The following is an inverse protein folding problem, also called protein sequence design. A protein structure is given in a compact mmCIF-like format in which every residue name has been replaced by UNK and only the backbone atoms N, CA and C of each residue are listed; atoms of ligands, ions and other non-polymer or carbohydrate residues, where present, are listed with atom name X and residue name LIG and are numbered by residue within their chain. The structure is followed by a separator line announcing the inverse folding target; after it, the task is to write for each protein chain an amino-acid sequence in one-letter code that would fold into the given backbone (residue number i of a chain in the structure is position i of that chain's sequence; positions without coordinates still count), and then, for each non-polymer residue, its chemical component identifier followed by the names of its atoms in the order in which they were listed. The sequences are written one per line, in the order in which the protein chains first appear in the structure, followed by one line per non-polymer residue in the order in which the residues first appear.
data_IF_253814454862
#
_entry.id   IF_253814454862
#
_cell.length_a   1.000
_cell.length_b   1.000
_cell.length_c   1.000
_cell.angle_alpha   90.00
_cell.angle_beta   90.00
_cell.angle_gamma   90.00
#
_symmetry.space_group_name_H-M   'P 1'
#
loop_
_entity.id
_entity.type
_entity.pdbx_description
1 polymer ?
#
# COMPACT_ATOMS: atom_id res chain seq x y z
N UNK A 1 3.89 6.12 -68.84
CA UNK A 1 5.01 6.42 -67.88
C UNK A 1 4.71 5.99 -66.43
N UNK A 2 5.48 5.32 -65.53
CA UNK A 2 4.94 4.67 -64.32
C UNK A 2 5.11 5.15 -63.22
N UNK A 3 4.01 4.87 -62.36
CA UNK A 3 3.55 4.82 -60.60
C UNK A 3 4.84 5.78 -59.78
N UNK A 4 4.35 6.06 -58.93
CA UNK A 4 4.25 6.45 -57.61
C UNK A 4 3.50 6.81 -56.94
N UNK A 5 2.55 7.05 -56.50
CA UNK A 5 2.61 6.61 -54.88
C UNK A 5 2.86 7.81 -53.75
N UNK A 6 2.52 8.83 -53.58
CA UNK A 6 2.20 9.89 -52.12
C UNK A 6 2.00 9.50 -50.90
N UNK A 7 2.56 8.68 -50.21
CA UNK A 7 2.09 8.03 -49.46
C UNK A 7 1.69 9.44 -47.70
N UNK A 8 0.76 8.86 -47.67
CA UNK A 8 -0.16 9.16 -46.50
C UNK A 8 0.82 9.25 -45.08
N UNK A 9 1.15 10.18 -44.28
CA UNK A 9 2.11 10.51 -43.15
C UNK A 9 1.16 10.44 -42.15
N UNK A 10 0.14 9.41 -41.47
CA UNK A 10 -0.52 8.91 -40.21
C UNK A 10 0.71 9.22 -39.25
N UNK A 11 0.93 10.24 -38.92
CA UNK A 11 2.05 10.13 -37.13
C UNK A 11 1.17 8.94 -36.30
N UNK A 12 1.53 8.49 -36.40
CA UNK A 12 1.11 7.38 -35.06
C UNK A 12 1.89 7.75 -34.28
N UNK A 13 1.56 8.91 -33.48
CA UNK A 13 2.29 9.45 -32.03
C UNK A 13 2.08 7.84 -31.17
N UNK A 14 2.79 6.96 -31.43
CA UNK A 14 3.21 5.60 -30.04
C UNK A 14 3.22 6.66 -28.72
N UNK A 15 2.34 6.41 -27.89
CA UNK A 15 2.55 6.62 -26.47
C UNK A 15 4.03 6.07 -26.02
N UNK A 16 5.17 6.95 -25.86
CA UNK A 16 6.21 6.11 -25.50
C UNK A 16 6.23 5.05 -24.24
N UNK A 17 6.52 3.70 -24.25
CA UNK A 17 7.29 2.87 -23.45
C UNK A 17 6.88 3.31 -22.35
N UNK A 18 5.18 3.52 -21.69
CA UNK A 18 5.19 3.32 -20.14
C UNK A 18 5.72 1.84 -20.01
N UNK A 19 7.39 2.31 -18.81
CA UNK A 19 7.23 1.01 -17.60
C UNK A 19 5.88 0.62 -17.50
N UNK A 20 5.67 -0.78 -18.11
CA UNK A 20 4.38 -1.74 -17.38
C UNK A 20 4.39 -1.49 -16.09
N UNK A 21 3.72 -0.41 -15.35
CA UNK A 21 3.54 -0.24 -13.72
C UNK A 21 3.12 -1.69 -13.20
N UNK A 22 4.42 -2.12 -12.58
CA UNK A 22 4.11 -3.38 -12.07
C UNK A 22 2.95 -3.38 -11.15
N UNK A 23 2.49 -4.60 -11.06
CA UNK A 23 1.02 -4.59 -9.78
C UNK A 23 1.38 -5.68 -8.94
N UNK A 24 1.00 -5.12 -7.63
CA UNK A 24 1.26 -6.40 -6.59
C UNK A 24 0.02 -6.50 -5.74
N UNK A 25 0.58 -7.72 -5.21
CA UNK A 25 -0.54 -7.76 -3.99
C UNK A 25 -0.53 -7.24 -3.03
N UNK A 26 -1.21 -6.54 -1.96
CA UNK A 26 -1.23 -5.81 -0.48
C UNK A 26 -2.53 -6.29 -0.35
N UNK A 27 -2.03 -7.05 1.56
CA UNK A 27 -2.62 -7.18 1.88
C UNK A 27 -3.17 -5.54 2.88
N UNK A 28 -4.72 -5.92 3.09
CA UNK A 28 -5.59 -4.41 3.52
C UNK A 28 -5.86 -5.01 4.92
N UNK A 29 -5.37 -4.79 6.07
CA UNK A 29 -6.15 -5.33 7.52
C UNK A 29 -7.24 -4.01 8.02
N UNK A 30 -8.20 -4.70 8.71
CA UNK A 30 -9.03 -3.75 8.84
C UNK A 30 -8.96 -3.40 10.39
N UNK A 31 -9.42 -2.16 11.31
CA UNK A 31 -9.50 -2.27 12.52
C UNK A 31 -11.00 -3.96 13.27
N UNK A 32 -11.71 -3.89 12.25
CA UNK A 32 -12.27 -5.19 12.45
C UNK A 32 -11.41 -6.53 12.38
N UNK A 33 -10.08 -6.43 12.28
CA UNK A 33 -9.38 -7.37 12.14
C UNK A 33 -9.05 -8.54 10.81
N UNK A 34 -10.11 -8.53 9.86
CA UNK A 34 -10.26 -9.00 8.41
C UNK A 34 -9.23 -8.58 7.77
N UNK A 35 -8.73 -9.13 7.17
CA UNK A 35 -7.73 -8.41 6.37
C UNK A 35 -8.06 -9.19 4.74
N UNK A 36 -8.24 -8.71 3.85
CA UNK A 36 -7.99 -8.99 2.46
C UNK A 36 -6.95 -8.40 1.32
N UNK A 37 -7.48 -8.99 0.40
CA UNK A 37 -6.35 -8.49 -0.61
C UNK A 37 -6.25 -8.01 -1.91
N UNK A 38 -5.75 -6.89 -2.33
CA UNK A 38 -5.85 -6.43 -3.52
C UNK A 38 -4.80 -5.99 -4.05
N UNK A 39 -5.08 -6.13 -5.51
CA UNK A 39 -3.81 -6.09 -6.64
C UNK A 39 -3.88 -4.29 -6.71
N UNK A 40 -2.93 -3.72 -6.80
CA UNK A 40 -2.70 -2.46 -6.86
C UNK A 40 -1.60 -1.90 -7.74
N UNK A 41 -1.05 -0.75 -7.71
CA UNK A 41 0.21 -0.49 -8.12
C UNK A 41 1.65 -0.60 -7.85
N UNK A 42 2.25 -1.08 -7.86
CA UNK A 42 3.68 -1.11 -6.91
C UNK A 42 4.02 -0.08 -6.15
N UNK A 43 4.20 1.22 -6.26
CA UNK A 43 4.23 2.43 -6.30
C UNK A 43 3.44 3.14 -5.89
N UNK A 44 2.14 2.43 -5.68
CA UNK A 44 0.97 3.00 -4.74
C UNK A 44 1.12 3.74 -3.90
N UNK A 45 0.15 4.78 -3.40
CA UNK A 45 0.47 5.48 -2.28
C UNK A 45 -1.31 5.68 -1.46
N UNK A 46 -1.52 5.79 -0.03
CA UNK A 46 -2.51 6.16 -0.01
C UNK A 46 -2.78 7.59 -0.29
N UNK A 47 -4.24 7.21 -0.90
CA UNK A 47 -4.79 8.71 -1.41
C UNK A 47 -6.28 8.69 -0.54
N UNK A 48 -6.88 9.75 0.32
CA UNK A 48 -8.13 10.14 0.63
C UNK A 48 -8.46 10.90 0.24
N UNK A 49 -9.98 10.34 -0.11
CA UNK A 49 -11.30 11.66 -0.84
C UNK A 49 -12.32 11.10 -0.02
N UNK A 50 -12.86 12.17 0.67
CA UNK A 50 -14.20 12.36 0.88
C UNK A 50 -14.32 11.23 2.41
N UNK A 51 -13.13 11.37 3.53
CA UNK A 51 -12.85 10.41 3.95
C UNK A 51 -12.73 8.93 3.65
N UNK A 52 -12.63 8.52 2.67
CA UNK A 52 -12.30 7.26 1.95
C UNK A 52 -11.44 6.72 1.78
N UNK A 53 -10.48 5.76 1.90
CA UNK A 53 -9.06 5.70 1.14
C UNK A 53 -9.16 5.06 -0.24
N UNK A 54 -8.78 5.58 -1.14
CA UNK A 54 -9.20 5.13 -2.72
C UNK A 54 -7.87 4.05 -3.17
N UNK A 55 -8.76 2.51 -2.80
CA UNK A 55 -7.35 1.30 -3.14
C UNK A 55 -7.06 1.22 -4.47
N UNK A 56 -8.20 1.80 -5.08
CA UNK A 56 -8.33 1.50 -6.85
C UNK A 56 -9.43 2.48 -7.45
N UNK A 57 -9.86 2.88 -8.50
CA UNK A 57 -10.44 4.18 -9.31
C UNK A 57 -12.12 3.30 -8.52
N UNK A 58 -12.14 2.11 -8.52
CA UNK A 58 -13.39 1.64 -8.03
C UNK A 58 -13.34 0.92 -6.59
N UNK A 59 -12.85 1.31 -6.19
CA UNK A 59 -12.66 -0.08 -5.00
C UNK A 59 -12.13 1.42 -3.69
N UNK A 60 -13.38 1.80 -2.66
CA UNK A 60 -12.52 2.78 -1.66
C UNK A 60 -13.28 1.93 -0.31
N UNK A 61 -12.62 2.58 0.57
CA UNK A 61 -12.86 1.66 2.18
C UNK A 61 -12.64 2.79 2.92
N UNK A 62 -13.52 3.01 3.96
CA UNK A 62 -13.75 3.74 5.08
C UNK A 62 -12.04 4.09 5.50
N UNK A 63 -11.65 5.06 5.72
CA UNK A 63 -9.85 5.43 6.18
C UNK A 63 -9.83 4.56 7.61
N UNK A 64 -10.83 5.18 8.43
CA UNK A 64 -10.77 5.10 9.62
C UNK A 64 -10.68 3.40 9.96
N UNK A 65 -11.12 2.70 9.27
CA UNK A 65 -11.99 1.35 9.74
C UNK A 65 -10.20 0.55 9.10
N UNK A 66 -8.99 1.56 8.92
CA UNK A 66 -7.73 0.33 8.11
C UNK A 66 -6.90 0.61 9.09
N UNK A 67 -6.42 -0.93 9.48
CA UNK A 67 -4.88 -0.65 10.74
C UNK A 67 -3.86 -0.64 10.14
N UNK A 68 -3.91 -1.37 8.84
CA UNK A 68 -2.45 -1.74 8.40
C UNK A 68 -2.83 -2.39 6.89
N UNK A 69 -1.74 -1.60 5.87
CA UNK A 69 -2.10 -1.82 4.59
C UNK A 69 -0.49 -2.48 4.53
N UNK A 70 0.15 -3.72 3.54
CA UNK A 70 1.73 -4.23 3.38
C UNK A 70 1.34 -4.80 2.19
N UNK A 71 2.54 -5.15 1.35
CA UNK A 71 2.57 -6.13 0.39
C UNK A 71 2.19 -7.32 1.38
N UNK A 72 2.07 -8.21 0.54
CA UNK A 72 2.36 -9.81 0.81
C UNK A 72 3.90 -9.84 0.35
N UNK A 73 4.14 -9.36 -0.01
CA UNK A 73 5.64 -9.39 0.00
C UNK A 73 6.35 -8.03 -0.79
N UNK A 74 7.52 -7.47 0.16
CA UNK A 74 8.06 -6.17 -0.33
C UNK A 74 8.46 -6.56 -2.01
N UNK A 75 8.74 -5.33 -2.63
CA UNK A 75 9.62 -5.41 -3.88
C UNK A 75 11.03 -5.35 -3.70
N UNK A 76 11.52 -4.44 -2.43
CA UNK A 76 12.49 -4.45 -1.72
C UNK A 76 12.92 -4.42 -0.52
N UNK A 77 13.42 -5.59 0.19
CA UNK A 77 13.65 -5.99 1.58
C UNK A 77 14.87 -5.54 2.41
N UNK A 78 15.74 -5.02 1.57
CA UNK A 78 17.40 -4.40 2.02
C UNK A 78 17.24 -3.06 2.63
N UNK A 79 17.45 -3.20 4.11
CA UNK A 79 17.18 -2.32 4.92
C UNK A 79 15.72 -2.48 5.77
N UNK A 80 14.64 -3.55 5.30
CA UNK A 80 13.72 -3.76 6.25
C UNK A 80 14.23 -4.82 7.02
N UNK A 81 13.08 -4.24 8.23
CA UNK A 81 13.22 -5.22 9.55
C UNK A 81 11.16 -5.99 9.48
N UNK A 82 11.76 -6.97 10.31
CA UNK A 82 10.39 -7.46 11.11
C UNK A 82 9.43 -7.19 11.73
N UNK A 83 8.46 -6.40 12.34
CA UNK A 83 8.23 -6.44 13.50
C UNK A 83 6.66 -7.05 13.92
N UNK A 84 6.77 -7.67 14.82
CA UNK A 84 5.44 -8.24 15.31
C UNK A 84 4.74 -7.58 16.43
N UNK A 85 3.36 -6.92 15.46
CA UNK A 85 2.77 -6.59 15.79
C UNK A 85 1.34 -7.27 16.51
N UNK A 86 0.93 -6.73 17.70
CA UNK A 86 -0.34 -7.12 18.30
C UNK A 86 -1.50 -6.25 18.16
N UNK A 87 -2.91 -6.69 17.70
CA UNK A 87 -3.73 -5.78 17.69
C UNK A 87 -3.53 -5.17 19.36
N UNK A 88 -4.16 -3.94 19.41
CA UNK A 88 -4.82 -3.87 21.06
C UNK A 88 -5.48 -4.48 21.17
N UNK A 89 -7.15 -4.55 20.93
CA UNK A 89 -7.86 -5.33 21.19
C UNK A 89 -7.68 -7.02 20.79
N UNK A 90 -7.36 -7.33 22.42
CA UNK A 90 -6.25 -8.83 21.64
C UNK A 90 -8.16 -10.00 21.49
N UNK A 91 -7.73 -10.82 20.21
CA UNK A 91 -8.57 -11.45 20.01
C UNK A 91 -8.28 -13.16 20.74
N UNK A 92 -8.97 -14.03 20.80
CA UNK A 92 -8.85 -15.39 21.31
C UNK A 92 -7.66 -16.00 20.13
N UNK A 93 -6.42 -16.21 20.86
CA UNK A 93 -5.76 -16.88 19.69
C UNK A 93 -4.73 -16.30 18.94
N UNK A 94 -4.88 -14.85 19.15
CA UNK A 94 -4.09 -14.10 18.30
C UNK A 94 -2.45 -13.95 17.97
N UNK A 95 -2.18 -14.42 17.06
CA UNK A 95 -0.49 -15.03 16.46
C UNK A 95 0.64 -13.39 16.54
N UNK A 96 -0.40 -12.90 16.18
CA UNK A 96 0.25 -11.04 15.94
C UNK A 96 0.54 -11.04 14.77
N UNK A 97 0.86 -9.90 14.31
CA UNK A 97 1.08 -9.78 12.66
C UNK A 97 2.30 -9.16 12.18
N UNK A 98 3.07 -9.70 11.18
CA UNK A 98 4.18 -9.74 10.86
C UNK A 98 4.13 -8.43 9.78
N UNK A 99 4.98 -7.57 10.28
CA UNK A 99 5.06 -6.22 9.26
C UNK A 99 6.24 -5.96 8.80
N UNK A 100 6.60 -5.54 7.70
CA UNK A 100 7.86 -5.44 6.97
C UNK A 100 8.16 -3.58 7.15
N UNK A 101 9.01 -3.02 8.26
CA UNK A 101 9.33 -1.96 8.37
C UNK A 101 10.78 -1.95 8.05
N UNK A 102 10.68 -0.10 7.91
CA UNK A 102 12.50 0.71 8.48
C UNK A 102 12.64 1.36 9.88
N UNK A 103 11.37 1.46 10.03
CA UNK A 103 11.03 1.63 11.39
C UNK A 103 10.14 1.41 12.15
N UNK A 104 10.39 1.74 13.94
CA UNK A 104 9.05 1.26 14.69
C UNK A 104 8.23 2.07 14.05
N UNK A 105 7.16 1.95 14.19
CA UNK A 105 5.87 2.86 13.93
C UNK A 105 5.23 3.10 14.81
N UNK A 106 5.33 2.39 16.15
CA UNK A 106 4.43 2.80 17.38
C UNK A 106 5.50 3.66 17.97
N UNK A 107 6.89 4.17 18.37
CA UNK A 107 7.89 5.01 18.60
C UNK A 107 7.13 6.40 18.36
N UNK A 108 6.95 6.70 19.75
CA UNK A 108 6.78 8.57 19.55
C UNK A 108 7.56 8.93 18.72
N UNK A 109 6.60 10.27 18.39
CA UNK A 109 7.85 10.91 17.03
C UNK A 109 7.52 10.27 15.68
N UNK A 110 7.23 9.30 15.27
CA UNK A 110 7.47 8.34 14.10
C UNK A 110 6.69 9.35 13.32
N UNK A 111 7.10 9.44 11.65
CA UNK A 111 6.69 10.15 10.93
C UNK A 111 4.85 9.58 10.43
N UNK A 112 4.31 10.86 10.93
CA UNK A 112 2.61 10.74 10.76
C UNK A 112 1.92 11.54 9.74
N UNK A 113 1.31 10.82 8.82
CA UNK A 113 0.32 11.61 8.09
C UNK A 113 -0.87 11.78 8.33
N UNK A 114 -1.06 12.96 8.51
CA UNK A 114 -1.92 14.20 9.38
C UNK A 114 -3.80 13.26 8.95
N UNK A 115 -3.75 13.24 7.28
CA UNK A 115 -4.75 13.37 7.22
C UNK A 115 -5.05 11.59 7.03
N UNK A 116 -4.29 10.64 6.98
CA UNK A 116 -4.61 9.48 6.94
C UNK A 116 -5.02 9.05 8.61
N UNK A 117 -4.25 9.68 9.43
CA UNK A 117 -3.93 8.98 10.60
C UNK A 117 -2.91 7.55 10.28
N UNK A 118 -2.21 7.40 9.02
CA UNK A 118 -1.84 6.28 9.08
C UNK A 118 -0.19 6.54 8.91
N UNK A 119 0.97 5.73 9.24
CA UNK A 119 2.13 6.45 9.34
C UNK A 119 2.82 5.48 8.69
N UNK A 120 3.99 6.14 7.53
CA UNK A 120 4.08 5.20 6.54
C UNK A 120 5.63 4.40 7.28
N UNK A 121 5.70 3.02 7.60
CA UNK A 121 6.41 2.13 7.98
C UNK A 121 7.50 2.23 7.11
N UNK A 122 7.37 1.89 5.66
CA UNK A 122 8.09 1.31 4.30
C UNK A 122 7.71 1.80 3.29
N UNK A 123 8.23 1.93 2.13
CA UNK A 123 7.95 2.01 0.80
C UNK A 123 6.27 2.03 0.75
N UNK A 124 6.14 0.94 1.43
CA UNK A 124 4.83 0.14 0.71
C UNK A 124 4.10 -0.63 1.98
N UNK A 125 4.11 0.08 3.08
CA UNK A 125 3.81 -0.56 4.38
C UNK A 125 3.17 0.73 5.18
N UNK A 126 1.69 0.77 5.24
CA UNK A 126 1.27 1.47 6.28
C UNK A 126 0.76 0.93 7.19
N UNK A 127 0.61 1.55 8.56
CA UNK A 127 0.33 1.28 10.11
C UNK A 127 -0.57 2.37 10.50
N UNK A 128 -1.72 1.70 11.05
CA UNK A 128 -1.85 2.81 12.10
C UNK A 128 -1.48 2.25 13.72
N UNK A 129 -1.01 3.05 14.08
CA UNK A 129 0.11 2.88 15.03
C UNK A 129 -1.41 2.83 16.23
N UNK A 130 -2.17 3.83 16.44
CA UNK A 130 -2.85 3.28 17.49
C UNK A 130 -4.17 1.97 17.66
N UNK A 131 -3.65 1.47 16.33
CA UNK A 131 -4.39 -0.30 16.49
C UNK A 131 -3.67 -1.14 17.00
N UNK A 132 -2.42 -1.30 17.12
CA UNK A 132 -1.69 -2.41 17.30
C UNK A 132 -0.61 -1.64 19.02
N UNK A 133 0.05 -2.39 19.43
CA UNK A 133 1.54 -2.86 20.35
C UNK A 133 2.14 -3.53 19.84
N UNK A 134 3.63 -2.89 20.59
CA UNK A 134 4.59 -4.39 20.50
C UNK A 134 4.30 -5.48 21.08
N UNK A 135 4.39 -6.28 20.28
CA UNK A 135 4.86 -7.62 21.23
C UNK A 135 6.03 -7.70 21.78
N UNK A 136 6.02 -7.87 23.37
CA UNK A 136 6.75 -7.30 24.31
C UNK A 136 7.37 -9.28 23.88
N UNK A 137 8.11 -10.03 24.12
CA UNK A 137 8.29 -11.50 23.98
C UNK A 137 9.60 -11.10 25.62
#
# INVERSE_FOLDING_TARGET
MLRALLLLQLAFILPTSGKAQASQEYLVTFMSGRTHSYIMEADWQPTVRQGQLVLRPATRVLMMDVALIQPYVPNDVRGLKQLKLMPQTPRINNAGILVWVEFDPLTPGAPKDNETGLVQAAPQTWVRPEAFRLAID
#
